data_IF_852598044301
#
_entry.id   IF_852598044301
#
_cell.length_a   1.000
_cell.length_b   1.000
_cell.length_c   1.000
_cell.angle_alpha   90.00
_cell.angle_beta   90.00
_cell.angle_gamma   90.00
#
_symmetry.space_group_name_H-M   'P 1'
#
loop_
_entity.id
_entity.type
_entity.pdbx_description
1 polymer ?
#
# COMPACT_ATOMS: atom_id res chain seq x y z
N UNK A 1 -6.52 -30.78 -34.96
CA UNK A 1 -6.79 -29.84 -34.19
C UNK A 1 -6.23 -29.51 -33.06
N UNK A 2 -5.65 -28.01 -32.81
CA UNK A 2 -5.36 -27.67 -31.83
C UNK A 2 -6.73 -26.94 -30.94
N UNK A 3 -6.20 -27.34 -29.64
CA UNK A 3 -7.27 -26.59 -28.52
C UNK A 3 -7.70 -25.12 -28.48
N UNK A 4 -8.71 -24.50 -28.55
CA UNK A 4 -8.79 -23.40 -28.20
C UNK A 4 -8.37 -22.74 -27.27
N UNK A 5 -7.37 -21.47 -27.35
CA UNK A 5 -6.57 -21.05 -26.57
C UNK A 5 -7.74 -20.40 -25.64
N UNK A 6 -7.60 -20.70 -24.44
CA UNK A 6 -8.70 -19.95 -22.87
C UNK A 6 -7.91 -18.73 -23.09
N UNK A 7 -8.36 -17.60 -23.16
CA UNK A 7 -8.03 -16.61 -22.51
C UNK A 7 -8.60 -16.34 -21.25
N UNK A 8 -7.13 -16.22 -20.42
CA UNK A 8 -7.56 -15.98 -19.03
C UNK A 8 -7.65 -14.46 -18.33
N UNK A 9 -7.66 -13.71 -19.34
CA UNK A 9 -7.61 -11.98 -18.99
C UNK A 9 -9.02 -11.72 -18.89
N UNK A 10 -9.88 -11.34 -17.94
CA UNK A 10 -10.94 -10.67 -17.07
C UNK A 10 -11.22 -9.43 -17.39
N UNK A 11 -12.05 -8.91 -17.34
CA UNK A 11 -12.35 -7.54 -17.29
C UNK A 11 -14.01 -7.43 -16.17
N UNK A 12 -13.61 -7.13 -15.32
CA UNK A 12 -15.45 -6.81 -14.76
C UNK A 12 -15.33 -5.35 -14.05
N UNK A 13 -16.85 -4.88 -13.90
CA UNK A 13 -17.12 -4.36 -12.57
C UNK A 13 -17.62 -4.64 -11.30
N UNK A 14 -16.81 -4.51 -10.67
CA UNK A 14 -17.08 -4.86 -9.30
C UNK A 14 -17.92 -3.76 -8.56
N UNK A 15 -19.12 -4.10 -7.34
CA UNK A 15 -20.19 -2.95 -6.84
C UNK A 15 -19.58 -2.80 -5.28
N UNK A 16 -18.91 -1.93 -4.79
CA UNK A 16 -18.44 -1.50 -3.49
C UNK A 16 -20.03 -1.26 -2.63
N UNK A 17 -19.89 -1.78 -1.44
CA UNK A 17 -21.10 -1.56 -0.71
C UNK A 17 -21.45 0.03 -0.14
N UNK A 18 -20.36 0.75 -0.23
CA UNK A 18 -20.85 2.15 -0.34
C UNK A 18 -21.35 2.80 -1.73
N UNK A 19 -21.97 1.81 -2.88
CA UNK A 19 -22.24 2.47 -3.79
C UNK A 19 -21.71 2.65 -5.35
N UNK A 20 -20.13 2.38 -4.63
CA UNK A 20 -19.43 2.95 -5.69
C UNK A 20 -18.71 1.78 -6.92
N UNK A 21 -18.24 1.82 -8.08
CA UNK A 21 -18.25 1.24 -9.87
C UNK A 21 -16.89 1.19 -9.22
N UNK A 22 -15.97 -0.35 -9.31
CA UNK A 22 -14.72 -0.46 -9.97
C UNK A 22 -14.49 -1.16 -10.47
N UNK A 23 -13.53 -1.02 -11.44
CA UNK A 23 -13.22 -1.62 -13.08
C UNK A 23 -11.96 -2.44 -13.12
N UNK A 24 -12.14 -3.49 -13.70
CA UNK A 24 -10.93 -4.72 -13.55
C UNK A 24 -10.17 -4.75 -15.01
N UNK A 25 -8.79 -4.61 -15.39
CA UNK A 25 -8.17 -4.44 -14.41
C UNK A 25 -7.43 -2.97 -13.71
N UNK A 26 -7.57 -3.49 -12.80
CA UNK A 26 -6.99 -1.87 -11.67
C UNK A 26 -5.68 -1.49 -11.21
N UNK A 27 -4.97 -0.61 -11.96
CA UNK A 27 -3.81 -0.54 -11.70
C UNK A 27 -3.84 -0.07 -10.25
N UNK A 28 -3.20 -0.68 -9.05
CA UNK A 28 -3.15 0.19 -7.84
C UNK A 28 -1.35 0.51 -7.09
N UNK A 29 -1.35 1.91 -7.41
CA UNK A 29 0.08 2.12 -6.77
C UNK A 29 0.24 1.80 -5.59
N UNK A 30 1.42 0.96 -5.28
CA UNK A 30 1.74 0.75 -3.46
C UNK A 30 2.96 2.09 -2.87
N UNK A 31 1.89 1.57 -1.72
CA UNK A 31 3.19 3.19 -1.19
C UNK A 31 3.75 2.46 0.17
N UNK A 32 4.30 1.93 0.57
CA UNK A 32 4.70 1.09 1.37
C UNK A 32 6.89 1.59 1.42
N UNK A 33 7.16 1.39 2.94
CA UNK A 33 8.45 1.49 3.30
C UNK A 33 9.47 0.21 2.97
N UNK A 34 8.40 -0.88 2.45
CA UNK A 34 9.50 -2.39 1.85
C UNK A 34 10.19 -1.48 0.90
N UNK A 35 9.38 -1.26 -0.29
CA UNK A 35 9.98 -0.63 -1.46
C UNK A 35 10.91 0.65 -1.33
N UNK A 36 11.00 1.29 -0.43
CA UNK A 36 11.90 2.34 -0.20
C UNK A 36 12.27 2.74 1.45
N UNK A 37 13.02 2.12 1.57
CA UNK A 37 13.62 1.58 2.96
C UNK A 37 13.73 2.67 3.74
N UNK A 38 13.72 3.27 4.96
CA UNK A 38 13.38 4.61 5.79
C UNK A 38 15.06 4.61 6.14
N UNK A 39 15.39 5.90 6.09
CA UNK A 39 16.86 6.62 6.45
C UNK A 39 16.96 6.42 8.00
N UNK A 40 15.76 7.61 8.41
CA UNK A 40 15.67 8.09 9.25
C UNK A 40 14.06 8.56 9.52
N UNK A 41 13.24 8.30 10.77
CA UNK A 41 11.92 9.15 11.13
C UNK A 41 12.60 10.55 11.29
N UNK A 42 12.05 11.84 10.64
CA UNK A 42 10.70 11.27 9.70
C UNK A 42 10.45 11.77 8.56
N UNK A 43 12.20 11.79 7.69
CA UNK A 43 11.92 11.78 6.73
C UNK A 43 12.30 10.31 5.91
N UNK A 44 11.46 9.83 5.20
CA UNK A 44 11.54 8.70 4.63
C UNK A 44 11.14 9.21 3.25
N UNK A 45 12.06 8.14 2.43
CA UNK A 45 11.48 8.25 0.84
C UNK A 45 10.29 7.95 0.69
N UNK A 46 9.35 7.34 1.12
CA UNK A 46 7.91 6.60 0.89
C UNK A 46 6.62 7.94 0.83
N UNK A 47 7.51 8.90 2.66
CA UNK A 47 5.76 9.73 3.14
C UNK A 47 6.20 11.22 1.49
N UNK A 48 7.78 11.29 1.11
CA UNK A 48 8.02 12.39 0.39
C UNK A 48 7.34 11.82 -0.77
N UNK A 49 7.35 10.40 -1.62
CA UNK A 49 6.38 9.84 -2.67
C UNK A 49 5.25 9.93 -2.55
N UNK A 50 4.83 9.63 -1.43
CA UNK A 50 3.54 9.61 -1.25
C UNK A 50 3.05 11.15 -0.97
N UNK A 51 3.42 12.37 -0.35
CA UNK A 51 2.97 13.64 -0.55
C UNK A 51 3.28 13.87 -2.21
N UNK A 52 4.10 14.08 -2.79
CA UNK A 52 4.15 14.53 -4.17
C UNK A 52 3.38 14.36 -5.11
N UNK A 53 2.83 12.33 -5.56
CA UNK A 53 1.98 11.92 -6.14
C UNK A 53 0.89 11.60 -5.51
N UNK A 54 0.24 11.30 -4.39
CA UNK A 54 -0.79 11.17 -3.88
C UNK A 54 -1.84 12.03 -4.78
N UNK A 55 -1.65 13.59 -4.88
CA UNK A 55 -2.30 14.66 -5.48
C UNK A 55 -2.87 14.22 -6.72
N UNK A 56 -1.89 13.64 -7.59
CA UNK A 56 -1.80 13.56 -8.97
C UNK A 56 -3.13 11.88 -9.03
N UNK A 57 -3.00 11.03 -8.25
CA UNK A 57 -3.87 9.91 -8.10
C UNK A 57 -4.68 9.88 -7.90
N UNK A 58 -6.19 10.00 -8.99
CA UNK A 58 -7.14 10.06 -8.26
C UNK A 58 -7.91 8.47 -8.33
N UNK A 59 -7.43 7.13 -8.79
CA UNK A 59 -8.35 6.36 -9.32
C UNK A 59 -8.12 5.18 -8.02
N UNK A 60 -6.84 4.96 -7.31
CA UNK A 60 -6.75 4.15 -6.52
C UNK A 60 -5.37 3.98 -5.83
N UNK A 61 -5.36 3.82 -4.48
CA UNK A 61 -3.61 3.49 -3.82
C UNK A 61 -3.61 2.53 -3.04
N UNK A 62 -2.90 1.90 -2.89
CA UNK A 62 -2.32 0.61 -1.49
C UNK A 62 -2.03 0.86 -0.62
N UNK A 63 -1.85 1.62 0.73
CA UNK A 63 -1.10 1.56 1.76
C UNK A 63 -1.05 0.87 3.08
N UNK A 64 0.26 0.56 3.04
CA UNK A 64 0.59 -0.54 4.75
C UNK A 64 0.23 0.34 5.85
N UNK A 65 -0.66 -0.47 6.73
CA UNK A 65 -1.00 0.11 8.00
C UNK A 65 0.26 -0.37 9.18
N UNK A 66 1.22 -0.65 8.42
CA UNK A 66 2.10 -0.75 9.09
C UNK A 66 2.98 0.97 9.28
N UNK A 67 3.08 1.21 7.89
CA UNK A 67 3.15 2.59 7.45
C UNK A 67 2.66 3.88 8.47
N UNK A 68 1.57 3.33 7.98
CA UNK A 68 0.08 4.19 9.01
C UNK A 68 1.15 4.62 10.55
N UNK A 69 1.15 2.69 11.38
CA UNK A 69 1.29 3.12 12.69
C UNK A 69 2.76 4.05 13.19
N UNK A 70 3.46 3.36 12.23
CA UNK A 70 4.65 3.86 12.58
C UNK A 70 5.44 5.39 11.44
N UNK A 71 3.84 6.21 11.30
CA UNK A 71 4.27 7.00 10.50
C UNK A 71 5.45 6.91 9.69
N UNK A 72 5.64 6.47 8.46
CA UNK A 72 6.22 6.31 7.68
C UNK A 72 5.90 6.91 6.39
N UNK A 73 4.56 7.37 5.97
CA UNK A 73 3.73 8.01 5.27
C UNK A 73 3.09 8.86 5.30
N UNK A 74 2.84 9.27 6.23
CA UNK A 74 1.89 10.44 7.19
C UNK A 74 2.44 11.55 8.18
N UNK A 75 2.11 12.57 8.27
CA UNK A 75 2.10 13.52 8.90
C UNK A 75 1.60 13.68 10.59
N UNK A 76 2.44 12.75 11.68
CA UNK A 76 1.96 12.57 12.79
C UNK A 76 0.76 13.66 13.34
N UNK A 77 1.33 15.05 12.99
CA UNK A 77 0.61 16.34 13.47
C UNK A 77 -0.86 16.23 12.98
N UNK A 78 -1.07 15.29 12.07
CA UNK A 78 -2.32 15.39 11.03
C UNK A 78 -3.80 14.48 11.42
N UNK A 79 -3.41 13.70 12.63
CA UNK A 79 -4.41 13.00 13.03
C UNK A 79 -6.10 13.32 13.04
N UNK A 80 -6.75 12.74 12.73
CA UNK A 80 -6.90 11.34 11.91
C UNK A 80 -6.30 11.16 10.52
N UNK A 81 -5.29 10.52 9.99
CA UNK A 81 -4.77 10.19 8.87
C UNK A 81 -6.07 10.58 7.71
N UNK A 82 -6.26 11.17 6.97
CA UNK A 82 -6.44 12.08 5.78
C UNK A 82 -6.40 11.77 4.39
N UNK A 83 -6.81 10.32 3.85
CA UNK A 83 -6.07 10.38 2.54
C UNK A 83 -7.33 10.88 1.48
N UNK A 84 -7.07 11.68 0.43
CA UNK A 84 -8.25 12.70 0.06
C UNK A 84 -7.95 12.44 -1.36
N UNK A 85 -7.49 12.05 -1.81
CA UNK A 85 -7.11 11.74 -3.43
C UNK A 85 -7.56 10.97 -4.18
N UNK A 86 -7.62 9.49 -3.66
CA UNK A 86 -7.77 8.37 -4.44
C UNK A 86 -8.95 7.95 -4.20
N UNK A 87 -10.27 7.73 -5.25
CA UNK A 87 -11.32 7.03 -4.77
C UNK A 87 -11.45 5.93 -4.50
N UNK A 88 -10.21 5.22 -4.10
CA UNK A 88 -10.55 4.09 -3.74
C UNK A 88 -8.94 3.72 -2.38
N UNK A 89 -8.63 3.60 -1.22
CA UNK A 89 -7.56 2.99 -0.27
C UNK A 89 -7.88 1.54 -0.08
N UNK A 90 -6.98 0.84 -0.45
CA UNK A 90 -6.94 -0.30 0.12
C UNK A 90 -5.79 -0.36 1.14
N UNK A 91 -6.30 -0.73 2.04
CA UNK A 91 -5.44 -0.79 3.31
C UNK A 91 -4.58 -2.52 3.07
N UNK A 92 -3.57 -2.36 3.42
CA UNK A 92 -2.85 -3.73 3.64
C UNK A 92 -2.78 -4.25 5.06
N UNK A 93 -2.72 -5.12 5.38
CA UNK A 93 -2.57 -5.48 6.78
C UNK A 93 -0.87 -5.35 7.62
N UNK A 94 -0.11 -4.78 6.66
CA UNK A 94 0.88 -4.51 7.10
C UNK A 94 2.06 -5.32 7.73
N UNK A 95 1.58 -6.85 7.81
CA UNK A 95 2.28 -7.78 7.98
C UNK A 95 4.18 -8.14 7.11
N UNK A 96 4.00 -7.66 5.81
CA UNK A 96 5.30 -7.81 4.83
C UNK A 96 6.17 -7.11 5.11
N UNK A 97 6.08 -5.92 5.76
CA UNK A 97 6.82 -4.74 6.35
C UNK A 97 7.69 -5.74 7.63
N UNK A 98 7.16 -6.64 8.34
CA UNK A 98 8.23 -7.57 9.48
C UNK A 98 8.71 -8.68 8.81
N UNK A 99 8.61 -9.36 7.49
CA UNK A 99 9.38 -10.27 6.45
C UNK A 99 10.53 -10.41 6.97
N UNK A 100 11.41 -11.01 7.44
CA UNK A 100 12.85 -11.23 7.23
C UNK A 100 13.38 -12.35 6.31
N UNK A 101 12.35 -12.29 5.14
CA UNK A 101 12.38 -13.44 4.04
C UNK A 101 12.75 -12.30 2.72
N UNK A 102 13.34 -11.50 2.11
CA UNK A 102 14.09 -11.78 0.97
C UNK A 102 13.56 -12.31 0.05
N UNK A 103 12.46 -11.88 -1.26
CA UNK A 103 11.75 -12.37 -1.96
C UNK A 103 13.51 -12.70 -2.84
N UNK A 104 13.41 -13.86 -3.70
CA UNK A 104 14.46 -14.11 -4.62
C UNK A 104 14.87 -13.26 -6.17
N UNK A 105 13.63 -12.56 -5.85
CA UNK A 105 13.34 -10.94 -7.23
C UNK A 105 14.09 -9.77 -6.37
N UNK A 106 14.11 -9.80 -5.05
CA UNK A 106 13.99 -8.63 -4.43
C UNK A 106 15.70 -8.19 -4.69
N UNK A 107 16.01 -6.75 -5.68
CA UNK A 107 17.19 -6.18 -6.05
C UNK A 107 18.20 -5.59 -4.79
N UNK A 108 17.56 -5.06 -3.41
CA UNK A 108 18.19 -4.56 -2.76
C UNK A 108 18.30 -5.30 -1.36
N UNK A 109 18.93 -6.12 -0.92
CA UNK A 109 18.69 -6.41 0.72
C UNK A 109 18.88 -5.67 1.41
N UNK A 110 17.36 -5.15 2.69
CA UNK A 110 17.53 -3.64 3.10
C UNK A 110 17.24 -4.67 4.17
N UNK A 111 18.46 -5.05 5.46
CA UNK A 111 18.48 -5.50 6.76
C UNK A 111 17.59 -4.40 7.17
N UNK A 112 16.32 -4.78 7.20
CA UNK A 112 15.54 -3.92 8.66
C UNK A 112 15.81 -4.95 9.83
N UNK A 113 15.53 -3.58 10.88
CA UNK A 113 15.19 -4.52 11.80
C UNK A 113 13.39 -3.87 12.14
N UNK A 114 12.67 -4.68 11.58
CA UNK A 114 11.48 -4.32 12.04
C UNK A 114 10.90 -4.13 13.16
N UNK A 115 9.92 -3.09 13.17
CA UNK A 115 9.57 -2.86 14.43
C UNK A 115 8.41 -3.69 15.27
N UNK A 116 8.01 -4.26 16.32
CA UNK A 116 6.83 -4.91 16.28
C UNK A 116 5.69 -4.79 16.08
N UNK A 117 4.92 -5.50 15.52
CA UNK A 117 3.46 -5.87 14.39
C UNK A 117 2.81 -7.01 15.09
N UNK A 118 1.62 -6.41 15.30
CA UNK A 118 0.34 -7.08 15.81
C UNK A 118 -1.23 -6.38 15.29
N UNK A 119 -2.08 -7.71 15.61
CA UNK A 119 -3.26 -7.00 15.50
C UNK A 119 -3.97 -6.10 16.11
N UNK A 120 -3.62 -5.59 17.44
CA UNK A 120 -4.16 -4.81 18.35
C UNK A 120 -3.15 -3.44 17.09
N UNK A 121 -1.83 -3.05 16.52
CA UNK A 121 -1.96 -1.65 16.20
C UNK A 121 -2.25 -1.87 14.66
N UNK A 122 -2.91 -3.23 13.64
CA UNK A 122 -3.48 -2.81 13.03
C UNK A 122 -5.28 -1.98 13.20
N UNK A 123 -6.05 -2.33 14.09
CA UNK A 123 -7.21 -2.39 14.62
C UNK A 123 -7.05 -0.95 15.14
N UNK A 124 -6.30 -0.40 15.56
CA UNK A 124 -5.23 0.88 15.95
C UNK A 124 -5.40 2.09 14.70
N UNK A 125 -5.62 1.46 13.13
CA UNK A 125 -5.22 2.13 12.08
C UNK A 125 -6.85 2.54 11.42
N UNK A 126 -7.85 1.55 11.94
CA UNK A 126 -9.14 1.59 11.20
C UNK A 126 -10.25 2.70 11.34
#
# INVERSE_FOLDING_TARGET
MTPPIKTLARTQTLKHPLGERIETPLLVPSFSSRGFPPREPPDTHVAKLFDTILPALTGSALISAYDIHYQQIVDPSAAPVTVTFPEMVILDSGGYEIGTLDDLSTPFHVPGNPQPWSLEFYEAVL
#
